data_IF_481353020606
#
_entry.id   IF_481353020606
#
_cell.length_a   1.000
_cell.length_b   1.000
_cell.length_c   1.000
_cell.angle_alpha   90.00
_cell.angle_beta   90.00
_cell.angle_gamma   90.00
#
_symmetry.space_group_name_H-M   'P 1'
#
loop_
_entity.id
_entity.type
_entity.pdbx_description
1 polymer ?
#
# COMPACT_ATOMS: atom_id res chain seq x y z
N UNK A 1 -5.20 23.27 5.33
CA UNK A 1 -3.93 21.85 4.63
C UNK A 1 -4.40 20.69 4.52
N UNK A 2 -5.06 20.22 3.48
CA UNK A 2 -5.67 19.07 3.53
C UNK A 2 -5.00 17.63 2.81
N UNK A 3 -4.47 16.75 3.73
CA UNK A 3 -3.56 16.03 2.92
C UNK A 3 -4.12 15.16 1.82
N UNK A 4 -3.45 14.97 0.31
CA UNK A 4 -4.19 14.37 -0.91
C UNK A 4 -3.84 13.39 -0.94
N UNK A 5 -3.80 12.31 0.08
CA UNK A 5 -3.54 10.97 -0.03
C UNK A 5 -4.64 10.37 0.72
N UNK A 6 -5.72 10.72 1.12
CA UNK A 6 -6.82 10.20 1.64
C UNK A 6 -7.80 9.88 0.30
N UNK A 7 -7.27 9.79 -1.01
CA UNK A 7 -7.73 10.06 -2.31
C UNK A 7 -8.30 8.72 -3.27
N UNK A 8 -7.47 7.64 -2.59
CA UNK A 8 -7.70 6.37 -3.54
C UNK A 8 -8.20 5.53 -3.01
N UNK A 9 -9.08 5.44 -1.32
CA UNK A 9 -10.12 4.40 -1.36
C UNK A 9 -11.35 5.36 -1.60
N UNK A 10 -11.59 6.26 -1.94
CA UNK A 10 -13.37 6.63 -1.90
C UNK A 10 -13.79 5.86 -3.47
N UNK A 11 -13.07 4.86 -3.54
CA UNK A 11 -13.84 4.29 -4.58
C UNK A 11 -14.19 2.76 -4.45
N UNK A 12 -14.06 2.58 -3.14
CA UNK A 12 -14.50 1.13 -2.79
C UNK A 12 -15.57 0.91 -1.49
N UNK A 13 -16.49 1.53 -2.40
CA UNK A 13 -17.96 0.74 -1.83
C UNK A 13 -18.97 1.47 -2.79
N UNK A 14 -18.99 1.83 -3.81
CA UNK A 14 -20.13 2.02 -4.81
C UNK A 14 -19.16 1.59 -6.29
N UNK A 15 -19.33 1.40 -7.17
CA UNK A 15 -19.14 1.07 -8.44
C UNK A 15 -17.84 0.41 -9.08
N UNK A 16 -18.62 -1.14 -10.04
CA UNK A 16 -17.38 -2.04 -10.46
C UNK A 16 -17.77 -1.85 -11.97
N UNK A 17 -17.29 -0.36 -12.19
CA UNK A 17 -16.59 -0.11 -13.27
C UNK A 17 -15.63 1.02 -13.44
N UNK A 18 -14.13 0.41 -13.37
CA UNK A 18 -12.95 0.73 -13.51
C UNK A 18 -11.57 -0.06 -13.41
N UNK A 19 -11.76 -0.81 -14.49
CA UNK A 19 -10.44 -1.15 -14.44
C UNK A 19 -8.58 -0.99 -14.50
N UNK A 20 -8.72 -0.41 -13.43
CA UNK A 20 -7.69 0.66 -13.63
C UNK A 20 -6.50 -0.62 -12.47
N UNK A 21 -5.46 -1.42 -13.00
CA UNK A 21 -4.64 -2.21 -12.90
C UNK A 21 -4.47 -1.21 -11.27
N UNK A 22 -4.08 -2.07 -10.06
CA UNK A 22 -3.91 -1.88 -8.90
C UNK A 22 -1.93 -1.29 -8.98
N UNK A 23 -1.41 -0.54 -8.40
CA UNK A 23 -0.22 -0.28 -8.83
C UNK A 23 0.90 -0.92 -8.15
N UNK A 24 1.71 -1.71 -8.17
CA UNK A 24 2.74 -2.24 -7.80
C UNK A 24 3.53 -1.16 -6.93
N UNK A 25 3.79 -1.13 -5.88
CA UNK A 25 4.08 0.08 -4.59
C UNK A 25 5.59 -0.72 -4.11
N UNK A 26 6.83 -0.31 -4.36
CA UNK A 26 7.86 -0.26 -2.71
C UNK A 26 7.02 0.38 -1.56
N UNK A 27 6.75 1.66 -1.74
CA UNK A 27 6.87 2.68 -0.50
C UNK A 27 5.69 2.01 0.48
N UNK A 28 6.63 2.12 1.90
CA UNK A 28 5.90 1.88 3.14
C UNK A 28 5.86 3.13 3.70
N UNK A 29 4.84 3.21 4.43
CA UNK A 29 4.32 4.54 5.13
C UNK A 29 4.18 3.91 7.10
N UNK A 30 4.35 4.33 7.88
CA UNK A 30 3.99 4.78 8.95
C UNK A 30 3.05 5.71 9.53
N UNK A 31 1.99 5.26 10.03
CA UNK A 31 0.94 6.41 10.68
C UNK A 31 1.59 6.49 12.00
N UNK A 32 1.76 7.82 12.35
CA UNK A 32 2.32 8.79 13.26
C UNK A 32 1.43 9.50 14.34
N UNK A 33 0.40 8.79 15.16
CA UNK A 33 -0.91 9.68 15.65
C UNK A 33 -0.95 10.51 16.71
N UNK A 34 0.28 10.52 17.01
CA UNK A 34 0.73 12.40 18.23
C UNK A 34 0.97 13.74 17.04
N UNK A 35 1.44 12.87 15.89
CA UNK A 35 1.27 13.91 14.76
C UNK A 35 0.63 14.30 13.63
N UNK A 36 -0.23 13.58 13.84
CA UNK A 36 -1.38 13.09 12.94
C UNK A 36 -1.29 13.10 11.09
N UNK A 37 0.67 12.61 10.87
CA UNK A 37 0.75 12.56 9.97
C UNK A 37 1.59 10.64 9.88
N UNK A 38 1.55 11.23 7.93
CA UNK A 38 1.97 9.75 7.62
C UNK A 38 3.47 9.87 7.03
N UNK A 39 4.62 8.82 7.60
CA UNK A 39 5.87 9.12 7.07
C UNK A 39 6.62 7.83 6.28
N UNK A 40 7.09 8.09 5.19
CA UNK A 40 7.96 7.20 4.87
C UNK A 40 9.00 6.22 5.68
N UNK A 41 9.12 5.37 5.37
CA UNK A 41 9.27 4.03 5.97
C UNK A 41 10.26 3.19 5.00
N UNK A 42 11.47 2.70 5.17
CA UNK A 42 12.21 1.60 4.45
C UNK A 42 11.11 0.74 3.36
N UNK A 43 11.57 1.46 2.36
CA UNK A 43 10.46 0.47 1.12
C UNK A 43 10.84 -1.24 1.31
N UNK A 44 9.71 -1.88 0.29
CA UNK A 44 9.77 -3.14 0.47
C UNK A 44 10.96 -3.73 -0.84
N UNK A 45 11.65 -4.67 -1.08
CA UNK A 45 12.50 -4.86 -1.73
C UNK A 45 11.99 -5.16 -3.63
N UNK A 46 10.55 -5.58 -3.47
CA UNK A 46 10.19 -5.70 -4.76
C UNK A 46 8.91 -5.43 -4.79
N UNK A 47 8.30 -4.36 -5.32
CA UNK A 47 7.17 -3.55 -5.54
C UNK A 47 6.04 -4.92 -5.76
N UNK A 48 4.92 -4.26 -5.09
CA UNK A 48 3.69 -5.80 -4.95
C UNK A 48 2.27 -5.24 -5.24
N UNK A 49 2.10 -5.83 -5.52
CA UNK A 49 0.19 -5.54 -5.13
C UNK A 49 -0.76 -6.79 -5.03
N UNK A 50 -2.30 -6.66 -4.20
CA UNK A 50 -2.80 -7.49 -3.63
C UNK A 50 -2.11 -8.60 -2.89
N UNK A 51 -1.50 -7.90 -1.91
CA UNK A 51 -0.73 -8.61 -0.78
C UNK A 51 -1.70 -9.20 0.33
N UNK A 52 -1.29 -9.40 1.59
CA UNK A 52 -1.73 -9.32 2.58
C UNK A 52 -0.73 -8.99 3.42
N UNK A 53 -0.71 -8.18 5.26
CA UNK A 53 -0.03 -8.56 5.72
C UNK A 53 -0.69 -8.95 7.04
N UNK A 54 0.18 -9.11 8.14
CA UNK A 54 0.06 -10.11 9.12
C UNK A 54 1.17 -9.60 10.12
N UNK A 55 1.33 -9.44 11.75
CA UNK A 55 1.48 -8.85 12.45
C UNK A 55 2.31 -10.36 13.55
N UNK A 56 3.49 -10.49 13.67
CA UNK A 56 3.88 -11.77 14.08
C UNK A 56 5.02 -11.32 15.06
N UNK A 57 5.07 -11.49 16.11
CA UNK A 57 5.93 -10.73 17.38
C UNK A 57 6.94 -9.70 17.16
N UNK A 58 5.87 -8.79 17.08
CA UNK A 58 5.76 -7.41 17.01
C UNK A 58 6.22 -6.93 15.42
N UNK A 59 6.99 -7.77 14.50
CA UNK A 59 6.93 -7.80 12.76
C UNK A 59 6.06 -7.31 12.10
N UNK A 60 6.12 -6.85 11.11
CA UNK A 60 4.97 -7.13 9.88
C UNK A 60 5.29 -7.91 9.28
N UNK A 61 4.76 -8.87 8.74
CA UNK A 61 5.01 -9.80 7.21
C UNK A 61 4.14 -9.38 5.79
N UNK A 62 4.92 -8.92 4.98
CA UNK A 62 4.11 -9.23 3.74
C UNK A 62 3.92 -10.25 3.00
N UNK A 63 3.31 -10.60 2.87
CA UNK A 63 3.19 -12.17 2.06
C UNK A 63 2.05 -12.08 0.87
N UNK A 64 2.53 -12.97 -0.03
CA UNK A 64 1.28 -13.23 -1.46
C UNK A 64 1.32 -11.49 -2.65
N UNK A 65 0.83 -11.59 -2.91
CA UNK A 65 0.34 -10.62 -3.91
C UNK A 65 0.95 -10.75 -5.16
N UNK A 66 1.15 -9.96 -6.16
CA UNK A 66 1.63 -9.52 -7.47
C UNK A 66 2.88 -9.14 -7.55
N UNK A 67 3.54 -9.20 -8.36
CA UNK A 67 5.24 -8.48 -8.53
C UNK A 67 4.47 -8.11 -10.39
N UNK A 68 5.41 -6.96 -10.97
CA UNK A 68 5.76 -6.59 -11.80
C UNK A 68 7.01 -8.17 -12.10
N UNK A 69 6.35 -8.82 -13.53
CA UNK A 69 7.05 -9.77 -14.15
C UNK A 69 8.07 -8.85 -14.66
N UNK A 70 9.57 -8.58 -14.38
CA UNK A 70 10.61 -8.60 -15.34
C UNK A 70 10.39 -8.57 -16.77
N UNK A 71 10.49 -7.86 -17.59
CA UNK A 71 10.69 -8.38 -19.50
C UNK A 71 12.18 -8.90 -19.48
N UNK A 72 12.87 -9.79 -19.18
CA UNK A 72 14.16 -9.79 -19.97
C UNK A 72 14.43 -9.05 -21.25
#
# INVERSE_FOLDING_TARGET
MRSNRCREWRNLCYGWERLAPTPYLSSVEVFKPKTNQWQEITEIPTPKTSHTASVIDGKIYVIGGYVQEGKE
#
